data_IF_429986209208
#
_entry.id   IF_429986209208
#
_cell.length_a   1.000
_cell.length_b   1.000
_cell.length_c   1.000
_cell.angle_alpha   90.00
_cell.angle_beta   90.00
_cell.angle_gamma   90.00
#
_symmetry.space_group_name_H-M   'P 1'
#
loop_
_entity.id
_entity.type
_entity.pdbx_description
1 polymer ?
#
# COMPACT_ATOMS: atom_id res chain seq x y z
N UNK A 1 -0.31 20.43 3.75
CA UNK A 1 -0.44 19.45 4.69
C UNK A 1 0.35 19.99 6.01
N UNK A 2 -0.15 20.11 7.37
CA UNK A 2 0.71 19.81 8.72
C UNK A 2 0.82 18.41 8.72
N UNK A 3 1.76 17.64 9.93
CA UNK A 3 1.70 16.29 9.94
C UNK A 3 0.72 16.04 10.70
N UNK A 4 -0.39 16.65 11.62
CA UNK A 4 -1.43 16.40 11.87
C UNK A 4 -2.62 15.80 10.91
N UNK A 5 -2.74 17.00 9.80
CA UNK A 5 -3.29 16.78 8.81
C UNK A 5 -3.44 15.28 7.99
N UNK A 6 -1.86 15.76 7.65
CA UNK A 6 -1.57 14.09 6.91
C UNK A 6 -1.53 12.57 7.56
N UNK A 7 -2.12 12.78 9.31
CA UNK A 7 -2.36 11.45 10.08
C UNK A 7 -3.70 11.42 10.07
N UNK A 8 -4.94 12.34 9.89
CA UNK A 8 -6.14 12.65 9.76
C UNK A 8 -6.48 12.04 8.81
N UNK A 9 -5.81 12.51 7.45
CA UNK A 9 -6.06 12.01 5.84
C UNK A 9 -5.79 10.33 6.17
N UNK A 10 -4.44 9.70 6.24
CA UNK A 10 -4.36 8.65 5.83
C UNK A 10 -5.37 7.70 7.14
N UNK A 11 -5.69 8.42 8.13
CA UNK A 11 -6.68 7.59 8.98
C UNK A 11 -8.23 7.59 8.23
N UNK A 12 -8.42 8.35 7.86
CA UNK A 12 -9.42 8.01 7.16
C UNK A 12 -9.66 7.30 5.51
N UNK A 13 -8.54 7.67 4.71
CA UNK A 13 -8.36 6.83 4.03
C UNK A 13 -7.87 5.19 4.32
N UNK A 14 -7.57 4.94 4.91
CA UNK A 14 -7.43 3.57 5.79
C UNK A 14 -9.01 3.12 5.97
N UNK A 15 -9.76 4.08 6.73
CA UNK A 15 -11.13 3.55 6.68
C UNK A 15 -12.21 3.22 5.60
N UNK A 16 -11.85 3.67 4.45
CA UNK A 16 -12.14 4.04 3.53
C UNK A 16 -12.25 2.77 2.47
N UNK A 17 -10.83 2.27 2.81
CA UNK A 17 -10.35 0.96 2.38
C UNK A 17 -10.22 -0.77 3.39
N UNK A 18 -10.98 -0.30 4.53
CA UNK A 18 -11.10 -1.21 5.11
C UNK A 18 -10.30 -1.78 5.95
N UNK A 19 -8.97 -0.97 5.99
CA UNK A 19 -7.71 -1.06 5.95
C UNK A 19 -7.89 -0.69 8.07
N UNK A 20 -7.03 -1.41 8.95
CA UNK A 20 -6.41 -0.87 10.14
C UNK A 20 -5.24 0.06 10.04
N UNK A 21 -4.41 -0.38 9.78
CA UNK A 21 -3.03 -0.02 9.45
C UNK A 21 -2.06 -0.20 7.77
N UNK A 22 -1.11 0.44 7.72
CA UNK A 22 -0.24 0.44 7.01
C UNK A 22 1.12 -0.01 7.54
N UNK A 23 2.02 -1.05 7.22
CA UNK A 23 3.03 -1.39 8.05
C UNK A 23 4.33 -0.50 7.80
N UNK A 24 5.30 0.08 9.33
CA UNK A 24 5.84 0.66 8.96
C UNK A 24 5.60 2.54 9.27
N UNK A 25 4.21 2.68 9.17
CA UNK A 25 3.32 3.75 9.38
C UNK A 25 2.87 3.95 10.32
N UNK A 26 3.25 5.21 11.30
CA UNK A 26 2.55 5.73 12.52
C UNK A 26 2.63 7.09 12.50
N UNK A 27 2.17 7.09 14.39
CA UNK A 27 2.73 8.85 14.80
C UNK A 27 3.89 9.13 14.32
N UNK A 28 4.91 8.26 14.75
CA UNK A 28 6.66 9.00 14.82
C UNK A 28 6.53 9.02 13.25
N UNK A 29 6.14 8.79 11.97
CA UNK A 29 7.28 8.68 10.93
C UNK A 29 6.86 9.81 10.47
N UNK A 30 7.39 9.94 9.62
CA UNK A 30 7.71 11.62 9.47
C UNK A 30 6.70 11.75 8.12
N UNK A 31 6.60 13.60 7.36
CA UNK A 31 5.63 14.32 6.37
C UNK A 31 6.06 13.43 5.17
N UNK A 32 6.85 12.81 4.65
CA UNK A 32 7.27 12.08 3.28
C UNK A 32 6.56 10.76 3.71
N UNK A 33 6.77 9.68 4.74
CA UNK A 33 6.79 8.44 5.08
C UNK A 33 5.18 8.58 4.72
N UNK A 34 4.38 9.82 5.30
CA UNK A 34 2.86 9.50 5.39
C UNK A 34 2.18 10.45 4.00
N UNK A 35 2.98 10.78 4.06
CA UNK A 35 2.44 11.18 2.13
C UNK A 35 2.25 9.91 1.12
N UNK A 36 4.27 9.02 1.00
CA UNK A 36 3.56 8.51 0.53
C UNK A 36 2.96 7.09 0.84
N UNK A 37 2.35 6.98 1.67
CA UNK A 37 1.44 5.76 2.48
C UNK A 37 -0.04 6.57 1.82
N UNK A 38 -0.31 8.06 1.55
CA UNK A 38 -1.32 8.61 1.79
C UNK A 38 -1.70 7.91 -0.11
N UNK A 39 -0.54 8.29 -0.91
CA UNK A 39 -0.69 8.29 -2.35
C UNK A 39 -0.97 6.71 -2.53
N UNK A 40 0.04 6.01 -2.34
CA UNK A 40 -0.78 4.50 -2.20
C UNK A 40 -1.97 4.07 -2.15
N UNK A 41 -2.34 4.97 -1.09
CA UNK A 41 -4.24 4.45 -0.45
C UNK A 41 -4.96 5.38 -1.51
N UNK A 42 -4.55 6.36 -2.26
CA UNK A 42 -4.83 7.09 -3.56
C UNK A 42 -4.91 6.57 -4.61
N UNK A 43 -4.22 5.59 -4.77
CA UNK A 43 -3.85 4.77 -6.46
C UNK A 43 -4.85 3.72 -6.23
N UNK A 44 -5.38 3.72 -7.68
CA UNK A 44 -6.63 3.04 -7.47
C UNK A 44 -6.64 1.43 -7.82
N UNK A 45 -7.32 0.51 -7.39
CA UNK A 45 -7.07 -0.90 -7.66
C UNK A 45 -6.80 -1.10 -9.12
N UNK A 46 -6.81 -0.58 -9.95
CA UNK A 46 -6.28 -1.17 -11.33
C UNK A 46 -4.96 -0.77 -11.57
N UNK A 47 -4.63 0.57 -11.24
CA UNK A 47 -3.24 1.01 -11.15
C UNK A 47 -2.18 0.39 -10.51
N UNK A 48 -2.30 -0.01 -9.28
CA UNK A 48 -2.02 -1.24 -7.99
C UNK A 48 -1.82 -2.77 -8.51
N UNK A 49 -2.64 -3.09 -9.18
CA UNK A 49 -2.83 -4.30 -10.19
C UNK A 49 -2.03 -4.18 -11.61
N UNK A 50 -1.37 -3.23 -11.83
CA UNK A 50 -0.57 -3.16 -12.96
C UNK A 50 0.86 -2.59 -12.54
N UNK A 51 0.83 -2.04 -11.20
CA UNK A 51 2.21 -2.38 -10.65
C UNK A 51 2.53 -3.94 -9.78
N UNK A 52 1.53 -4.17 -9.46
CA UNK A 52 1.84 -5.96 -9.27
C UNK A 52 2.31 -6.65 -10.69
N UNK A 53 1.67 -6.84 -11.72
CA UNK A 53 2.02 -7.57 -12.70
C UNK A 53 3.64 -6.89 -13.20
N UNK A 54 3.86 -5.52 -12.89
CA UNK A 54 5.28 -4.80 -13.28
C UNK A 54 5.93 -5.65 -12.58
N UNK A 55 5.93 -5.62 -10.97
CA UNK A 55 6.79 -6.81 -10.11
C UNK A 55 7.08 -7.87 -10.28
N UNK A 56 6.07 -8.64 -11.20
CA UNK A 56 6.60 -9.66 -11.41
C UNK A 56 7.84 -10.22 -12.77
N UNK A 57 7.62 -9.20 -13.33
CA UNK A 57 8.64 -8.85 -14.57
C UNK A 57 9.87 -8.99 -13.58
N UNK A 58 10.28 -8.33 -12.65
CA UNK A 58 11.20 -8.09 -12.08
C UNK A 58 11.83 -9.20 -11.00
N UNK A 59 10.39 -9.42 -9.92
CA UNK A 59 10.61 -9.60 -8.53
C UNK A 59 9.78 -11.04 -9.04
N UNK A 60 9.60 -12.36 -9.93
CA UNK A 60 8.70 -13.10 -9.99
C UNK A 60 9.03 -13.62 -8.34
N UNK A 61 9.60 -14.12 -7.62
CA UNK A 61 9.10 -14.78 -6.47
C UNK A 61 8.67 -14.09 -5.12
N UNK A 62 8.84 -12.74 -5.61
CA UNK A 62 8.50 -11.78 -4.52
C UNK A 62 6.88 -11.50 -5.19
N UNK A 63 6.53 -11.77 -6.26
CA UNK A 63 4.96 -11.87 -6.80
C UNK A 63 4.14 -12.87 -6.36
N UNK A 64 4.65 -13.99 -6.29
CA UNK A 64 4.49 -15.68 -6.45
C UNK A 64 4.15 -15.38 -4.80
N UNK A 65 5.00 -15.15 -4.10
CA UNK A 65 4.62 -14.75 -2.64
C UNK A 65 3.56 -13.98 -1.94
N UNK A 66 3.57 -12.56 -2.67
CA UNK A 66 2.21 -11.77 -2.40
C UNK A 66 0.62 -12.67 -2.79
N UNK A 67 1.12 -12.77 -3.84
CA UNK A 67 -0.63 -13.59 -4.82
C UNK A 67 -0.65 -15.26 -3.90
N UNK A 68 0.23 -15.94 -3.23
CA UNK A 68 0.02 -16.50 -2.11
C UNK A 68 -0.32 -16.74 -0.79
N UNK A 69 0.15 -15.39 -0.55
CA UNK A 69 -0.45 -15.04 0.95
C UNK A 69 -2.00 -14.57 1.36
N UNK A 70 -2.76 -14.72 -0.12
CA UNK A 70 -4.38 -14.41 -0.02
C UNK A 70 -5.37 -15.52 -0.18
N UNK A 71 -6.47 -15.28 0.26
CA UNK A 71 -7.37 -16.09 -0.54
C UNK A 71 -7.71 -15.77 -1.99
N UNK A 72 -7.17 -14.74 -2.37
CA UNK A 72 -7.21 -14.61 -4.01
C UNK A 72 -5.98 -13.92 -4.48
N UNK A 73 -5.95 -13.37 -5.58
CA UNK A 73 -5.04 -13.12 -6.11
C UNK A 73 -4.60 -11.32 -5.49
N UNK A 74 -6.28 -10.61 -5.63
CA UNK A 74 -6.68 -9.73 -4.86
C UNK A 74 -6.18 -8.92 -3.51
N UNK A 75 -6.29 -9.65 -2.53
CA UNK A 75 -5.82 -9.86 -1.28
C UNK A 75 -4.71 -8.75 -0.84
N UNK A 76 -3.61 -8.79 -1.49
CA UNK A 76 -2.28 -7.86 -1.35
C UNK A 76 -2.71 -6.44 -1.43
N UNK A 77 -4.09 -6.23 -1.74
CA UNK A 77 -4.92 -4.77 -2.11
C UNK A 77 -5.14 -4.54 -0.43
N UNK A 78 -6.01 -4.91 0.39
CA UNK A 78 -6.07 -5.11 1.66
C UNK A 78 -5.40 -5.68 2.69
N UNK A 79 -3.97 -5.70 2.19
CA UNK A 79 -3.05 -6.17 3.21
C UNK A 79 -1.95 -5.12 3.91
N UNK A 80 -1.73 -4.67 4.51
CA UNK A 80 -0.98 -3.81 5.43
C UNK A 80 0.26 -3.39 4.85
N UNK A 81 0.90 -4.62 5.00
CA UNK A 81 2.15 -4.57 3.77
C UNK A 81 2.24 -4.90 2.75
N UNK A 82 2.02 -5.26 1.86
CA UNK A 82 2.10 -5.97 0.60
C UNK A 82 1.52 -4.38 -0.10
N UNK A 83 0.34 -4.01 0.25
CA UNK A 83 -0.20 -2.87 -0.51
C UNK A 83 1.16 -1.69 -1.12
N UNK A 84 1.29 -1.20 0.60
CA UNK A 84 2.44 0.01 0.31
C UNK A 84 3.64 -1.18 -0.33
N UNK A 85 4.27 -2.15 -0.40
CA UNK A 85 5.08 -2.95 -0.73
C UNK A 85 5.15 -3.15 -2.46
N UNK A 86 4.08 -3.15 -2.65
CA UNK A 86 3.76 -3.30 -4.43
C UNK A 86 3.79 -1.52 -5.24
N UNK A 87 3.14 -0.83 -4.11
CA UNK A 87 3.05 0.82 -4.66
C UNK A 87 4.54 1.20 -5.19
N UNK A 88 5.40 0.53 -3.74
CA UNK A 88 7.04 1.17 -3.52
C UNK A 88 7.88 0.71 -4.68
N UNK A 89 7.61 -0.68 -5.00
CA UNK A 89 8.67 -1.74 -6.08
C UNK A 89 8.39 -1.45 -7.11
N UNK A 90 7.25 -1.06 -7.51
CA UNK A 90 6.62 -1.38 -9.08
C UNK A 90 6.84 0.29 -9.78
N UNK A 91 7.70 1.12 -9.41
CA UNK A 91 7.85 2.23 -9.56
C UNK A 91 9.29 2.45 -10.74
#
# INVERSE_FOLDING_TARGET
MTKRELLLELKRLLAEKGLYSIDGINSNSNKAELKNAIECLQCSDEELGLRLEKLKQVYPNIYNLITSNGKDKESFKYHSFNRLYVYNKAN
#
